data_IF_986873418482
#
_entry.id   IF_986873418482
#
_cell.length_a   1.000
_cell.length_b   1.000
_cell.length_c   1.000
_cell.angle_alpha   90.00
_cell.angle_beta   90.00
_cell.angle_gamma   90.00
#
_symmetry.space_group_name_H-M   'P 1'
#
loop_
_entity.id
_entity.type
_entity.pdbx_description
1 polymer ?
#
# COMPACT_ATOMS: atom_id res chain seq x y z
N UNK A 1 -2.13 -28.63 18.19
CA UNK A 1 -2.24 -27.09 18.76
C UNK A 1 -0.02 -26.99 18.48
N UNK A 2 0.17 -26.50 17.50
CA UNK A 2 2.05 -25.76 17.71
C UNK A 2 2.01 -24.57 18.38
N UNK A 3 2.85 -24.89 19.45
CA UNK A 3 2.86 -23.58 20.44
C UNK A 3 4.47 -23.30 19.35
N UNK A 4 4.70 -21.50 19.23
CA UNK A 4 5.76 -20.98 19.01
C UNK A 4 6.60 -20.74 20.00
N UNK A 5 7.80 -20.41 19.18
CA UNK A 5 9.01 -20.19 19.74
C UNK A 5 8.39 -19.43 21.37
N UNK A 6 7.93 -18.29 21.08
CA UNK A 6 7.96 -17.50 22.56
C UNK A 6 6.10 -17.63 23.00
N UNK A 7 6.07 -18.86 22.89
CA UNK A 7 4.62 -19.32 23.73
C UNK A 7 5.54 -20.27 24.32
N UNK A 8 6.80 -20.89 24.05
CA UNK A 8 7.41 -22.19 24.66
C UNK A 8 7.85 -21.59 25.77
N UNK A 9 8.95 -20.23 25.48
CA UNK A 9 10.01 -19.63 26.12
C UNK A 9 9.73 -18.55 26.56
N UNK A 10 8.53 -18.29 27.90
CA UNK A 10 7.98 -16.79 28.03
C UNK A 10 9.25 -15.86 28.49
N UNK A 11 10.36 -15.73 28.89
CA UNK A 11 11.27 -15.04 28.72
C UNK A 11 11.74 -14.19 27.49
N UNK A 12 11.65 -14.82 26.18
CA UNK A 12 11.78 -14.16 25.22
C UNK A 12 10.62 -13.53 24.81
N UNK A 13 9.36 -13.61 25.07
CA UNK A 13 8.13 -12.50 24.69
C UNK A 13 8.40 -11.30 25.47
N UNK A 14 8.52 -10.93 26.42
CA UNK A 14 9.15 -9.95 27.09
C UNK A 14 9.95 -8.78 25.99
N UNK A 15 11.01 -9.55 25.65
CA UNK A 15 12.05 -9.03 25.12
C UNK A 15 11.44 -8.91 23.32
N UNK A 16 10.45 -10.01 23.29
CA UNK A 16 9.33 -9.35 22.22
C UNK A 16 9.23 -8.32 22.19
N UNK A 17 8.32 -8.02 22.94
CA UNK A 17 7.47 -6.62 23.21
C UNK A 17 8.08 -5.30 23.16
N UNK A 18 9.41 -5.32 23.98
CA UNK A 18 10.60 -4.71 24.08
C UNK A 18 11.27 -4.11 23.09
N UNK A 19 11.49 -4.80 22.13
CA UNK A 19 11.98 -4.87 20.85
C UNK A 19 11.34 -5.33 19.73
N UNK A 20 10.03 -5.27 19.55
CA UNK A 20 9.48 -5.47 18.45
C UNK A 20 9.87 -5.75 17.35
N UNK A 21 10.60 -3.91 16.87
CA UNK A 21 11.32 -3.94 15.72
C UNK A 21 12.33 -4.54 15.50
N UNK A 22 13.33 -5.00 16.46
CA UNK A 22 14.39 -5.86 16.24
C UNK A 22 13.93 -7.28 15.47
N UNK A 23 13.16 -8.08 16.71
CA UNK A 23 12.62 -9.29 15.79
C UNK A 23 12.06 -8.89 15.00
N UNK A 24 11.23 -8.13 14.72
CA UNK A 24 10.86 -8.16 12.93
C UNK A 24 11.66 -7.95 12.09
N UNK A 25 12.79 -7.07 12.32
CA UNK A 25 13.77 -7.16 11.01
C UNK A 25 14.68 -7.81 10.49
N UNK A 26 14.99 -8.92 12.03
CA UNK A 26 15.27 -10.09 11.77
C UNK A 26 14.51 -11.15 11.27
N UNK A 27 13.09 -10.94 11.23
CA UNK A 27 12.73 -12.30 10.47
C UNK A 27 12.24 -11.88 8.72
N UNK A 28 12.37 -10.33 8.30
CA UNK A 28 12.28 -10.14 7.08
C UNK A 28 13.52 -9.93 6.32
N UNK A 29 14.71 -10.63 7.35
CA UNK A 29 15.77 -10.64 6.52
C UNK A 29 15.61 -12.22 5.80
N UNK A 30 14.95 -13.21 6.19
CA UNK A 30 14.69 -14.84 6.11
C UNK A 30 13.90 -14.90 5.12
N UNK A 31 14.24 -15.06 3.74
CA UNK A 31 12.75 -15.14 2.65
C UNK A 31 12.73 -16.48 2.71
N UNK A 32 13.35 -17.77 3.67
CA UNK A 32 12.31 -18.85 3.98
C UNK A 32 11.38 -18.75 4.53
N UNK A 33 11.15 -17.53 5.55
CA UNK A 33 10.01 -17.37 6.56
C UNK A 33 9.28 -17.05 6.13
N UNK A 34 9.34 -15.74 5.04
CA UNK A 34 8.79 -14.78 3.79
C UNK A 34 7.79 -15.92 2.84
N UNK A 35 8.82 -17.00 1.96
CA UNK A 35 7.96 -18.10 1.34
C UNK A 35 7.06 -18.75 1.69
N UNK A 36 7.17 -19.24 3.15
CA UNK A 36 6.42 -20.36 4.26
C UNK A 36 5.38 -19.34 4.56
N UNK A 37 5.43 -18.21 4.89
CA UNK A 37 4.04 -17.13 5.14
C UNK A 37 3.37 -17.14 4.11
N UNK A 38 3.80 -16.65 2.80
CA UNK A 38 3.23 -16.51 1.58
C UNK A 38 2.18 -18.12 1.29
N UNK A 39 2.98 -19.01 0.94
CA UNK A 39 2.49 -20.28 0.72
C UNK A 39 1.09 -20.36 1.88
N UNK A 40 1.21 -20.42 3.11
CA UNK A 40 0.12 -20.40 4.21
C UNK A 40 -0.69 -19.90 3.83
N UNK A 41 -0.55 -18.24 3.27
CA UNK A 41 -1.75 -17.41 3.17
C UNK A 41 -2.59 -17.74 1.71
N UNK A 42 -1.97 -18.06 1.17
CA UNK A 42 -2.40 -18.45 -0.53
C UNK A 42 -2.79 -19.71 -0.39
N UNK A 43 -2.47 -20.97 0.81
CA UNK A 43 -3.39 -22.34 0.78
C UNK A 43 -4.59 -21.82 1.58
N UNK A 44 -4.51 -20.99 2.98
CA UNK A 44 -5.88 -20.49 3.61
C UNK A 44 -6.84 -19.99 2.28
N UNK A 45 -6.27 -19.34 1.54
CA UNK A 45 -7.19 -18.26 0.51
C UNK A 45 -7.94 -19.23 -0.24
N UNK A 46 -7.11 -20.51 -0.68
CA UNK A 46 -7.45 -21.37 -1.51
C UNK A 46 -8.75 -22.18 -0.73
N UNK A 47 -8.10 -22.74 0.24
CA UNK A 47 -9.34 -23.94 0.94
C UNK A 47 -10.81 -22.90 1.23
N UNK A 48 -10.32 -21.55 1.32
CA UNK A 48 -11.60 -20.88 1.72
C UNK A 48 -12.70 -20.65 0.69
N UNK A 49 -11.97 -20.40 -0.74
CA UNK A 49 -12.85 -20.13 -1.89
C UNK A 49 -13.10 -22.07 -2.40
N UNK A 50 -12.41 -22.54 -2.30
CA UNK A 50 -12.74 -24.07 -3.14
C UNK A 50 -13.81 -24.64 -1.78
N UNK A 51 -13.69 -24.73 -0.52
CA UNK A 51 -14.66 -25.04 0.43
C UNK A 51 -14.80 -26.89 0.01
N UNK A 52 -15.85 -27.34 0.08
CA UNK A 52 -15.59 -28.69 -0.24
C UNK A 52 -15.52 -29.01 -1.78
N UNK A 53 -15.31 -28.66 -2.56
CA UNK A 53 -14.72 -29.11 -3.61
C UNK A 53 -13.24 -29.88 -3.76
N UNK A 54 -13.06 -30.22 -4.83
CA UNK A 54 -11.33 -30.83 -5.07
C UNK A 54 -11.32 -29.92 -5.70
N UNK A 55 -9.61 -29.29 -5.71
CA UNK A 55 -8.88 -28.50 -6.45
C UNK A 55 -7.76 -28.17 -6.07
N UNK A 56 -6.74 -28.32 -7.52
CA UNK A 56 -5.44 -28.04 -7.29
C UNK A 56 -4.73 -26.77 -6.72
N UNK A 57 -4.22 -26.62 -6.39
CA UNK A 57 -3.28 -25.47 -5.10
C UNK A 57 -2.05 -25.60 -6.10
N UNK A 58 -1.73 -24.70 -6.40
CA UNK A 58 -0.13 -24.42 -6.58
C UNK A 58 0.10 -23.02 -6.16
N UNK A 59 1.65 -23.02 -5.45
CA UNK A 59 2.22 -22.21 -5.04
C UNK A 59 3.69 -22.19 -5.08
N UNK A 60 4.68 -21.59 -6.21
CA UNK A 60 5.82 -21.38 -6.52
C UNK A 60 6.65 -20.23 -6.36
N UNK A 61 8.02 -20.57 -6.05
CA UNK A 61 8.63 -19.44 -5.85
C UNK A 61 10.03 -19.40 -6.52
N UNK A 62 10.20 -17.86 -6.54
CA UNK A 62 11.26 -17.71 -7.86
C UNK A 62 12.18 -16.55 -7.17
N UNK A 63 13.43 -16.88 -6.72
CA UNK A 63 14.31 -15.39 -6.49
C UNK A 63 13.82 -14.33 -7.38
N UNK A 64 13.90 -12.91 -6.41
CA UNK A 64 13.68 -12.16 -7.76
C UNK A 64 14.91 -11.58 -8.47
N UNK A 65 14.80 -10.92 -9.45
CA UNK A 65 15.69 -10.71 -10.72
C UNK A 65 16.56 -9.19 -9.97
N UNK A 66 17.90 -9.51 -10.13
CA UNK A 66 18.43 -8.54 -9.35
C UNK A 66 18.50 -6.73 -9.80
N UNK A 67 17.35 -6.81 -11.62
CA UNK A 67 17.04 -5.51 -12.20
C UNK A 67 15.94 -5.24 -11.69
N UNK A 68 15.15 -5.87 -11.30
CA UNK A 68 13.91 -5.26 -10.27
C UNK A 68 14.28 -4.72 -8.80
N UNK A 69 13.84 -3.52 -8.73
CA UNK A 69 14.12 -2.55 -7.91
C UNK A 69 13.56 -3.28 -6.42
N UNK A 70 14.32 -2.79 -5.29
CA UNK A 70 13.32 -2.83 -4.20
C UNK A 70 14.64 -3.78 -3.10
N UNK A 71 14.54 -4.42 -2.26
CA UNK A 71 15.25 -5.36 -1.16
C UNK A 71 15.75 -6.54 -1.82
N UNK A 72 16.70 -7.21 -1.54
CA UNK A 72 17.34 -8.65 -2.25
C UNK A 72 16.57 -10.13 -1.41
N UNK A 73 15.80 -9.76 0.07
CA UNK A 73 14.71 -10.68 0.55
C UNK A 73 13.33 -10.68 -0.28
N UNK A 74 12.97 -10.04 -0.98
CA UNK A 74 11.53 -9.86 -2.04
C UNK A 74 12.09 -11.01 -2.64
N UNK A 75 10.39 -12.14 -3.02
CA UNK A 75 10.10 -13.07 -3.62
C UNK A 75 9.39 -13.01 -4.28
N UNK A 76 9.60 -13.40 -6.02
CA UNK A 76 8.24 -13.87 -6.52
C UNK A 76 7.51 -14.93 -6.41
N UNK A 77 5.98 -14.65 -6.14
CA UNK A 77 5.41 -16.27 -6.15
C UNK A 77 4.49 -16.08 -7.17
N UNK A 78 4.19 -17.22 -7.70
CA UNK A 78 3.53 -18.04 -8.73
C UNK A 78 2.06 -18.97 -8.42
N UNK A 79 1.29 -18.07 -8.12
CA UNK A 79 -0.04 -18.88 -7.28
C UNK A 79 -1.21 -18.77 -8.16
N UNK A 80 -1.85 -19.98 -7.80
CA UNK A 80 -2.80 -20.77 -8.78
C UNK A 80 -3.90 -21.33 -7.21
N UNK A 81 -5.14 -20.43 -7.34
CA UNK A 81 -6.10 -21.14 -6.21
C UNK A 81 -7.48 -21.36 -6.82
N UNK A 82 -8.24 -21.56 -6.29
CA UNK A 82 -10.00 -22.36 -6.67
C UNK A 82 -10.75 -21.24 -7.04
N UNK A 83 -11.14 -21.62 -8.51
CA UNK A 83 -11.38 -20.67 -9.52
C UNK A 83 -10.40 -20.14 -10.32
N UNK A 84 -9.15 -19.71 -10.50
CA UNK A 84 -8.43 -18.96 -10.91
C UNK A 84 -7.70 -20.48 -12.28
N UNK A 85 -8.36 -19.75 -13.50
CA UNK A 85 -7.71 -20.41 -14.86
C UNK A 85 -6.35 -19.88 -14.34
N UNK A 86 -5.37 -18.97 -14.46
CA UNK A 86 -3.91 -18.79 -14.62
C UNK A 86 -3.18 -18.74 -13.50
N UNK A 87 -1.94 -19.30 -13.44
CA UNK A 87 -1.21 -18.83 -12.73
C UNK A 87 -0.92 -17.62 -12.86
N UNK A 88 -1.02 -16.97 -11.48
CA UNK A 88 -1.18 -15.03 -11.30
C UNK A 88 0.47 -15.02 -10.41
N UNK A 89 1.38 -14.28 -10.80
CA UNK A 89 2.68 -13.77 -10.23
C UNK A 89 2.25 -12.72 -9.23
N UNK A 90 2.99 -12.75 -8.16
CA UNK A 90 2.87 -11.71 -7.53
C UNK A 90 4.35 -11.38 -6.76
N UNK A 91 4.48 -9.83 -6.56
CA UNK A 91 6.11 -9.42 -6.16
C UNK A 91 5.03 -9.87 -4.25
N UNK A 92 6.38 -10.37 -3.75
CA UNK A 92 5.95 -10.69 -2.04
C UNK A 92 7.38 -9.55 -1.33
N UNK A 93 7.05 -8.46 -0.54
CA UNK A 93 8.35 -8.25 -0.29
C UNK A 93 7.47 -7.43 1.44
N UNK A 94 8.57 -7.84 2.34
CA UNK A 94 8.50 -7.45 3.92
C UNK A 94 7.99 -5.59 3.84
N UNK A 95 7.21 -5.81 4.43
CA UNK A 95 6.68 -4.02 4.82
C UNK A 95 7.83 -3.06 5.54
N UNK A 96 8.65 -3.80 5.78
CA UNK A 96 9.65 -2.84 6.63
C UNK A 96 10.76 -1.93 5.66
N UNK A 97 10.64 -0.46 5.88
CA UNK A 97 11.21 0.72 5.19
C UNK A 97 12.47 0.35 5.76
N UNK A 98 13.60 0.16 4.58
CA UNK A 98 15.04 0.66 4.49
C UNK A 98 15.83 -0.01 3.90
N UNK A 99 17.11 0.95 3.16
CA UNK A 99 17.86 0.17 2.67
C UNK A 99 18.86 -0.70 3.47
N UNK A 100 19.45 -1.34 2.93
CA UNK A 100 20.65 -2.00 4.13
C UNK A 100 22.01 -1.16 4.32
N UNK A 101 21.95 -0.98 5.60
CA UNK A 101 22.49 -0.24 6.58
C UNK A 101 22.02 1.30 7.15
N UNK A 102 20.43 1.89 6.79
CA UNK A 102 19.51 2.70 7.20
C UNK A 102 18.26 1.80 8.15
N UNK A 103 18.34 1.79 9.42
CA UNK A 103 17.24 1.31 10.28
C UNK A 103 16.75 0.32 9.50
N UNK A 104 16.79 -1.06 9.80
CA UNK A 104 15.96 -1.78 9.00
C UNK A 104 14.74 -2.75 10.12
N UNK A 105 14.84 -1.55 11.32
CA UNK A 105 14.23 -1.37 12.43
C UNK A 105 12.56 -0.79 12.44
N UNK A 106 12.35 -0.65 11.07
CA UNK A 106 11.05 0.08 10.98
C UNK A 106 9.89 -0.96 11.48
N UNK A 107 8.86 -0.99 12.25
CA UNK A 107 7.81 -1.84 12.67
C UNK A 107 6.84 -1.35 11.26
N UNK A 108 5.32 -2.37 11.24
CA UNK A 108 4.72 -2.03 10.53
C UNK A 108 3.62 -0.90 10.64
N UNK A 109 3.54 -0.05 9.50
CA UNK A 109 2.26 1.18 9.32
C UNK A 109 1.24 0.72 9.07
N UNK A 110 0.44 0.92 9.84
CA UNK A 110 -1.16 0.79 9.64
C UNK A 110 -2.22 1.26 8.32
N UNK A 111 -1.22 2.83 8.24
CA UNK A 111 -1.68 3.39 7.32
C UNK A 111 -1.24 3.12 5.47
N UNK A 112 -0.17 2.65 5.57
CA UNK A 112 0.14 2.56 4.60
C UNK A 112 -0.19 0.92 4.05
N UNK A 113 -0.70 -0.04 4.69
CA UNK A 113 -1.18 -1.17 4.79
C UNK A 113 -2.88 -0.85 4.38
N UNK A 114 -3.30 0.28 5.01
CA UNK A 114 -4.52 0.97 4.25
C UNK A 114 -4.83 1.83 3.14
N UNK A 115 -3.89 2.23 3.10
CA UNK A 115 -3.53 2.71 1.72
C UNK A 115 -3.17 2.00 0.27
N UNK A 116 -2.79 0.63 0.41
CA UNK A 116 -2.60 -0.23 -0.75
C UNK A 116 -3.66 -0.92 -0.74
N UNK A 117 -4.73 -0.96 0.43
CA UNK A 117 -6.02 -1.48 -0.04
C UNK A 117 -6.70 -0.73 -0.81
N UNK A 118 -6.63 0.61 -0.52
CA UNK A 118 -7.44 1.99 -0.91
C UNK A 118 -7.24 1.47 -2.19
N UNK A 119 -5.74 2.00 -2.74
CA UNK A 119 -5.38 2.16 -4.02
C UNK A 119 -5.63 0.91 -4.98
N UNK A 120 -5.43 -0.06 -4.57
CA UNK A 120 -6.68 -1.46 -5.49
C UNK A 120 -7.67 -1.44 -5.40
N UNK A 121 -8.72 -0.54 -4.69
CA UNK A 121 -10.03 -0.64 -4.73
C UNK A 121 -10.54 0.50 -5.45
N UNK A 122 -9.58 1.50 -5.39
CA UNK A 122 -9.98 2.84 -6.81
C UNK A 122 -8.66 2.92 -8.35
N UNK A 123 -8.40 1.19 -7.97
CA UNK A 123 -7.64 0.77 -9.38
C UNK A 123 -6.98 1.87 -10.05
N UNK A 124 -6.44 2.18 -8.90
CA UNK A 124 -4.86 2.98 -8.99
C UNK A 124 -3.62 1.87 -8.39
N UNK A 125 -3.92 1.02 -7.78
CA UNK A 125 -2.51 0.16 -7.43
C UNK A 125 -3.02 -1.27 -7.43
N UNK A 126 -1.83 -2.13 -7.88
CA UNK A 126 -2.25 -3.70 -7.97
C UNK A 126 -3.27 -4.26 -6.96
N UNK A 127 -3.68 -5.26 -7.21
CA UNK A 127 -4.19 -6.53 -6.30
C UNK A 127 -3.32 -6.79 -4.75
N UNK A 128 -3.76 -6.25 -4.04
CA UNK A 128 -2.62 -6.62 -2.98
C UNK A 128 -3.56 -7.79 -1.85
N UNK A 129 -2.65 -8.27 -1.30
CA UNK A 129 -2.89 -9.31 -0.27
C UNK A 129 -1.81 -8.92 1.27
N UNK A 130 -2.62 -8.96 2.36
CA UNK A 130 -1.48 -8.49 3.30
C UNK A 130 -1.45 -10.01 4.47
N UNK A 131 0.13 -10.57 4.26
CA UNK A 131 0.40 -11.44 4.44
C UNK A 131 0.43 -11.39 6.25
N UNK A 132 0.50 -12.59 6.78
CA UNK A 132 0.81 -12.43 8.10
C UNK A 132 1.64 -13.01 8.08
N UNK A 133 2.41 -13.17 9.27
CA UNK A 133 3.89 -13.67 9.65
C UNK A 133 2.99 -15.34 9.97
N UNK A 134 4.14 -16.32 10.28
CA UNK A 134 4.13 -17.88 10.02
C UNK A 134 3.34 -17.99 11.44
N UNK A 135 2.24 -18.38 12.00
CA UNK A 135 1.53 -18.75 13.33
C UNK A 135 3.04 -19.75 14.42
N UNK A 136 4.02 -20.10 13.80
CA UNK A 136 5.01 -21.22 14.40
C UNK A 136 5.85 -20.36 14.75
N UNK A 137 6.29 -19.28 14.36
CA UNK A 137 7.72 -18.58 14.40
C UNK A 137 6.72 -17.97 15.73
N UNK A 138 5.43 -17.70 15.81
CA UNK A 138 4.80 -16.61 17.25
C UNK A 138 5.25 -15.35 17.18
N UNK A 139 6.53 -14.71 16.35
CA UNK A 139 6.76 -13.80 16.31
C UNK A 139 5.27 -12.37 16.67
N UNK A 140 4.24 -12.13 15.85
CA UNK A 140 3.55 -11.23 15.45
C UNK A 140 3.85 -9.63 15.09
N UNK A 141 5.34 -9.79 14.52
CA UNK A 141 5.77 -8.76 14.70
C UNK A 141 6.62 -8.20 12.67
N UNK A 142 6.22 -9.13 12.31
CA UNK A 142 6.45 -8.73 10.81
C UNK A 142 4.69 -9.27 10.29
N UNK A 143 5.09 -8.52 8.79
CA UNK A 143 3.79 -8.51 7.52
C UNK A 143 4.39 -8.18 6.66
N UNK A 144 4.12 -9.27 5.18
CA UNK A 144 4.59 -9.35 3.93
C UNK A 144 3.56 -8.53 3.13
N UNK A 145 3.89 -7.84 2.38
CA UNK A 145 2.60 -7.49 1.46
C UNK A 145 2.87 -8.57 0.07
N UNK A 146 1.74 -9.12 -0.39
CA UNK A 146 1.89 -9.31 -1.92
C UNK A 146 1.11 -8.56 -3.15
N UNK A 147 1.89 -7.81 -3.43
CA UNK A 147 1.32 -7.09 -4.59
C UNK A 147 1.32 -8.20 -5.99
N UNK A 148 0.10 -8.03 -7.00
CA UNK A 148 -0.11 -9.23 -7.79
C UNK A 148 0.46 -8.47 -9.05
N UNK A 149 1.47 -8.89 -9.48
CA UNK A 149 2.08 -8.20 -11.22
C UNK A 149 1.49 -8.48 -11.88
N UNK A 150 1.35 -6.75 -12.87
CA UNK A 150 0.26 -6.98 -13.90
C UNK A 150 1.37 -6.22 -14.74
N UNK A 151 1.46 -7.63 -16.26
CA UNK A 151 2.49 -7.05 -16.99
C UNK A 151 1.95 -5.81 -17.61
N UNK A 152 0.77 -5.14 -17.97
CA UNK A 152 0.29 -3.57 -18.27
C UNK A 152 0.85 -2.74 -17.30
N UNK A 153 1.75 -2.75 -16.42
CA UNK A 153 2.15 -1.68 -16.23
C UNK A 153 3.18 -0.77 -16.74
N UNK A 154 3.07 0.37 -17.01
CA UNK A 154 4.33 1.11 -17.72
C UNK A 154 4.89 1.79 -17.01
N UNK A 155 5.98 2.27 -16.45
CA UNK A 155 7.03 3.16 -15.83
C UNK A 155 6.63 4.75 -16.55
N UNK A 156 6.35 5.36 -14.98
CA UNK A 156 6.47 6.79 -15.71
C UNK A 156 7.41 7.42 -16.52
N UNK A 157 8.41 7.26 -16.22
CA UNK A 157 9.43 7.41 -17.84
C UNK A 157 9.34 7.27 -18.73
N UNK A 158 8.85 5.99 -18.65
CA UNK A 158 9.06 5.73 -20.70
C UNK A 158 7.33 6.58 -20.93
N UNK A 159 6.15 6.81 -19.88
CA UNK A 159 4.84 7.55 -20.27
C UNK A 159 5.98 8.75 -20.42
N UNK A 160 6.13 9.28 -19.89
CA UNK A 160 6.75 10.60 -19.95
C UNK A 160 7.60 10.89 -21.07
N UNK A 161 9.07 10.46 -21.43
CA UNK A 161 9.31 10.48 -22.49
C UNK A 161 8.55 10.11 -23.98
N UNK A 162 7.80 9.61 -24.07
CA UNK A 162 6.69 9.16 -25.34
C UNK A 162 6.11 10.43 -25.66
N UNK A 163 4.89 10.89 -24.52
CA UNK A 163 4.03 11.64 -24.60
C UNK A 163 3.88 13.00 -24.01
N UNK A 164 4.47 12.68 -23.22
CA UNK A 164 4.82 14.09 -22.02
C UNK A 164 3.66 13.94 -20.64
N UNK A 165 4.56 14.23 -19.73
CA UNK A 165 3.42 14.21 -18.48
C UNK A 165 1.95 14.88 -18.70
N UNK A 166 0.53 14.34 -18.94
CA UNK A 166 -0.67 14.98 -18.56
C UNK A 166 -1.16 15.54 -17.69
N UNK A 167 -1.81 16.71 -17.86
CA UNK A 167 -2.84 17.06 -16.78
C UNK A 167 -3.70 16.22 -15.93
N UNK A 168 -3.94 15.18 -16.38
CA UNK A 168 -5.21 13.93 -15.84
C UNK A 168 -3.93 13.40 -15.39
N UNK A 169 -2.67 12.88 -15.60
CA UNK A 169 -1.88 11.95 -14.50
C UNK A 169 -1.68 12.73 -13.62
N UNK A 170 -1.42 13.91 -13.74
CA UNK A 170 -0.72 15.18 -13.18
C UNK A 170 -1.35 15.55 -11.77
N UNK A 171 -3.10 15.82 -12.31
CA UNK A 171 -3.80 16.02 -11.30
C UNK A 171 -4.19 14.83 -10.12
N UNK A 172 -4.09 13.14 -10.92
CA UNK A 172 -4.25 12.23 -10.11
C UNK A 172 -3.01 11.86 -8.99
N UNK A 173 -2.21 12.04 -9.83
CA UNK A 173 -0.49 11.88 -8.51
C UNK A 173 -0.86 13.62 -7.67
N UNK A 174 -0.93 13.87 -7.67
CA UNK A 174 -1.45 15.11 -6.69
C UNK A 174 -2.81 15.11 -5.33
N UNK A 175 -3.80 14.41 -6.37
CA UNK A 175 -4.98 14.13 -5.36
C UNK A 175 -4.48 12.85 -4.28
N UNK A 176 -3.45 11.55 -4.63
CA UNK A 176 -3.17 10.92 -4.12
C UNK A 176 -2.38 11.24 -3.21
N UNK A 177 -1.71 12.10 -3.25
CA UNK A 177 -0.41 12.85 -2.51
C UNK A 177 -1.07 13.45 -1.48
N UNK A 178 -2.20 14.65 -1.75
CA UNK A 178 -2.75 15.31 -0.90
C UNK A 178 -3.91 14.85 0.22
N UNK A 179 -4.49 13.84 -0.54
CA UNK A 179 -5.56 12.82 0.17
C UNK A 179 -5.29 12.01 1.08
N UNK A 180 -4.11 11.09 0.62
CA UNK A 180 -3.71 9.96 0.71
C UNK A 180 -2.66 10.01 1.68
N UNK A 181 -2.00 11.31 1.81
CA UNK A 181 -0.47 11.60 2.52
C UNK A 181 0.43 10.60 1.97
N UNK A 182 0.63 10.06 0.66
CA UNK A 182 1.53 9.24 -0.05
C UNK A 182 2.80 9.96 -0.21
N UNK A 183 4.02 10.04 -0.08
CA UNK A 183 5.02 10.51 -0.92
C UNK A 183 5.41 9.52 -1.46
N UNK A 184 6.78 10.09 -2.33
CA UNK A 184 7.63 8.51 -2.68
C UNK A 184 6.96 8.45 -3.94
N UNK A 185 6.34 9.53 -4.78
CA UNK A 185 5.70 8.86 -6.03
C UNK A 185 7.07 9.48 -7.32
N UNK A 186 7.58 8.95 -7.49
CA UNK A 186 8.38 8.71 -8.35
C UNK A 186 8.60 8.06 -9.99
N UNK A 187 9.61 8.00 -10.93
CA UNK A 187 9.07 7.36 -12.11
C UNK A 187 9.50 5.93 -11.81
N UNK A 188 10.11 5.06 -10.68
CA UNK A 188 9.88 3.48 -10.70
C UNK A 188 9.06 3.01 -9.60
N UNK A 189 8.51 4.28 -8.62
CA UNK A 189 6.88 3.84 -7.96
C UNK A 189 6.09 3.78 -8.61
N UNK A 190 5.69 4.44 -9.74
CA UNK A 190 4.54 4.76 -10.13
C UNK A 190 4.57 4.80 -11.68
N UNK A 191 3.45 4.84 -12.52
CA UNK A 191 3.16 4.63 -14.05
C UNK A 191 1.67 4.90 -14.35
N UNK A 192 1.53 3.75 -16.04
CA UNK A 192 -0.01 3.80 -16.23
C UNK A 192 -0.40 2.36 -16.46
N UNK A 193 -1.27 2.22 -16.25
CA UNK A 193 -1.85 0.50 -16.72
C UNK A 193 -2.09 0.92 -18.26
N UNK A 194 -0.94 -0.06 -18.92
CA UNK A 194 -1.25 0.32 -20.52
C UNK A 194 -3.06 -0.05 -21.00
N UNK A 195 -3.14 0.56 -22.27
CA UNK A 195 -4.38 1.04 -22.32
C UNK A 195 -5.65 1.93 -21.67
N UNK A 196 -4.67 2.66 -19.95
CA UNK A 196 -6.13 3.11 -20.13
C UNK A 196 -4.80 4.68 -19.72
N UNK A 197 -6.15 5.54 -18.63
CA UNK A 197 -5.23 6.59 -18.21
C UNK A 197 -5.07 6.93 -16.95
N UNK A 198 -4.81 5.87 -16.53
CA UNK A 198 -4.96 5.80 -14.97
C UNK A 198 -3.76 5.18 -14.90
N UNK A 199 -3.43 6.28 -13.30
CA UNK A 199 -2.26 6.26 -12.76
C UNK A 199 -1.78 5.09 -11.91
N UNK A 200 -0.97 4.29 -11.92
CA UNK A 200 -0.76 3.27 -11.76
C UNK A 200 0.24 2.88 -10.02
N UNK A 201 0.58 2.52 -8.82
CA UNK A 201 1.23 3.05 -7.58
C UNK A 201 1.89 1.31 -7.40
N UNK A 202 2.91 1.50 -7.68
CA UNK A 202 3.12 0.23 -7.43
C UNK A 202 4.07 0.06 -6.04
N UNK A 203 4.77 1.23 -5.84
CA UNK A 203 5.33 1.45 -4.28
C UNK A 203 5.27 3.14 -3.69
N UNK A 204 5.32 2.99 -2.13
CA UNK A 204 4.97 4.58 -2.15
C UNK A 204 5.36 4.30 -0.28
N UNK A 205 6.21 5.87 -0.19
CA UNK A 205 5.74 5.82 1.32
C UNK A 205 5.20 6.39 2.19
N UNK A 206 4.29 6.49 2.88
CA UNK A 206 2.87 7.12 4.18
C UNK A 206 3.79 8.12 4.18
N UNK A 207 3.22 9.86 4.20
CA UNK A 207 4.13 10.98 5.09
C UNK A 207 4.09 10.43 6.60
N UNK A 208 4.93 11.14 7.34
CA UNK A 208 5.15 10.71 8.67
C UNK A 208 4.03 11.38 9.53
N UNK A 209 3.42 12.51 9.34
CA UNK A 209 2.24 13.49 9.68
C UNK A 209 1.15 13.22 8.56
N UNK A 210 -0.02 13.33 9.47
CA UNK A 210 -1.80 13.67 8.61
C UNK A 210 -2.08 14.99 9.12
N UNK A 211 -2.63 15.58 8.46
CA UNK A 211 -3.46 16.69 8.71
C UNK A 211 -4.83 17.33 7.73
N UNK A 212 -5.44 17.57 8.76
CA UNK A 212 -6.81 18.53 7.99
C UNK A 212 -6.39 19.72 7.13
N UNK A 213 -6.91 19.56 5.81
CA UNK A 213 -6.06 20.91 5.45
C UNK A 213 -7.35 21.98 5.21
N UNK A 214 -6.78 23.02 6.10
CA UNK A 214 -7.95 24.19 6.17
C UNK A 214 -8.49 24.99 4.68
N UNK A 215 -7.72 24.94 4.03
CA UNK A 215 -7.07 25.17 2.43
C UNK A 215 -6.77 24.31 1.73
N UNK A 216 -7.69 23.45 1.16
CA UNK A 216 -7.17 22.25 0.58
C UNK A 216 -7.05 22.57 -1.15
N UNK A 217 -7.58 23.69 -1.27
CA UNK A 217 -7.25 23.78 -3.00
C UNK A 217 -5.80 24.70 -2.64
N UNK A 218 -5.39 25.38 -1.93
CA UNK A 218 -3.87 25.49 -2.07
C UNK A 218 -3.30 24.49 -2.03
N UNK A 219 -3.27 23.61 -1.50
CA UNK A 219 -2.36 22.20 -1.19
C UNK A 219 -2.56 21.61 -2.58
N UNK A 220 -3.62 21.24 -3.38
CA UNK A 220 -3.77 20.85 -4.68
C UNK A 220 -3.30 21.62 -5.47
N UNK A 221 -3.14 22.92 -5.52
CA UNK A 221 -2.17 23.63 -6.67
C UNK A 221 -0.64 23.75 -5.87
N UNK A 222 0.03 23.66 -4.68
CA UNK A 222 1.05 23.69 -4.37
C UNK A 222 1.90 22.53 -4.46
N UNK A 223 0.85 21.14 -4.30
CA UNK A 223 1.35 20.25 -4.19
C UNK A 223 2.36 19.77 -5.67
N UNK A 224 3.80 19.13 -5.25
CA UNK A 224 4.09 18.36 -6.08
C UNK A 224 4.37 17.05 -5.93
N UNK A 225 4.22 16.02 -7.00
CA UNK A 225 4.12 14.41 -6.55
C UNK A 225 5.62 13.81 -5.85
N UNK A 226 6.52 14.73 -6.47
CA UNK A 226 7.77 14.11 -6.33
C UNK A 226 9.26 15.38 -6.58
N UNK A 227 10.30 16.11 -5.53
CA UNK A 227 10.68 17.08 -6.15
C UNK A 227 11.36 17.06 -7.18
N UNK A 228 11.97 15.61 -7.44
CA UNK A 228 12.39 15.68 -8.79
C UNK A 228 11.64 16.05 -10.53
N UNK A 229 10.52 15.92 -9.95
CA UNK A 229 9.25 16.16 -11.14
C UNK A 229 8.73 17.55 -11.06
N UNK A 230 9.01 18.74 -10.26
CA UNK A 230 8.59 19.83 -9.64
C UNK A 230 8.44 20.90 -11.42
N UNK A 231 9.47 20.55 -12.13
CA UNK A 231 9.55 21.89 -13.44
C UNK A 231 8.44 21.49 -14.21
N UNK A 232 8.25 19.76 -14.51
CA UNK A 232 7.89 19.35 -15.11
C UNK A 232 6.06 19.03 -15.29
N UNK A 233 6.10 18.96 -13.51
CA UNK A 233 4.31 19.21 -13.17
C UNK A 233 4.17 20.89 -13.15
N UNK A 234 5.06 22.01 -12.87
CA UNK A 234 4.80 23.18 -13.23
C UNK A 234 4.13 23.27 -14.30
N UNK A 235 5.21 23.31 -15.76
CA UNK A 235 4.61 23.58 -16.96
C UNK A 235 3.47 22.49 -17.27
N UNK A 236 2.72 21.87 -17.10
CA UNK A 236 1.68 20.93 -17.18
C UNK A 236 0.15 22.02 -16.20
N UNK A 237 1.01 22.34 -15.14
CA UNK A 237 -0.23 23.11 -14.19
C UNK A 237 -0.20 24.51 -14.89
N UNK A 238 0.72 25.14 -15.20
CA UNK A 238 0.76 26.37 -15.80
C UNK A 238 0.02 26.48 -17.28
N UNK A 239 -0.01 25.35 -17.69
CA UNK A 239 -1.30 25.61 -19.27
C UNK A 239 -2.29 25.53 -18.14
N UNK A 240 -3.15 25.65 -17.40
CA UNK A 240 -4.28 25.39 -17.12
C UNK A 240 -4.73 26.34 -16.18
N UNK A 241 -6.07 27.06 -16.03
CA UNK A 241 -6.37 27.80 -14.82
C UNK A 241 -7.15 27.01 -14.11
N UNK A 242 -7.71 27.75 -13.03
CA UNK A 242 -7.36 26.75 -11.80
C UNK A 242 -8.93 26.12 -11.65
N UNK A 243 -9.63 26.82 -12.66
CA UNK A 243 -11.47 25.80 -13.02
C UNK A 243 -11.30 24.66 -13.71
N UNK A 244 -10.45 24.70 -14.70
CA UNK A 244 -10.11 23.62 -15.50
C UNK A 244 -9.34 22.65 -14.75
N UNK A 245 -8.18 22.81 -13.78
CA UNK A 245 -7.42 21.89 -13.12
C UNK A 245 -8.58 21.39 -11.97
N UNK A 246 -9.98 21.83 -11.48
CA UNK A 246 -10.38 21.24 -10.71
C UNK A 246 -11.64 20.78 -11.43
N UNK A 247 -11.97 20.99 -12.27
CA UNK A 247 -12.76 20.30 -13.46
C UNK A 247 -12.38 18.54 -13.41
N UNK A 248 -10.98 18.15 -13.74
CA UNK A 248 -10.35 17.47 -13.57
C UNK A 248 -10.04 16.42 -11.94
N UNK A 249 -10.19 16.91 -11.06
CA UNK A 249 -10.05 16.51 -10.30
C UNK A 249 -11.62 15.79 -9.68
N UNK A 250 -12.53 16.85 -9.98
CA UNK A 250 -14.02 16.33 -9.92
C UNK A 250 -14.30 15.07 -10.57
N UNK A 251 -13.90 14.91 -11.96
CA UNK A 251 -13.50 14.07 -12.58
C UNK A 251 -12.97 12.63 -11.99
N UNK A 252 -11.54 12.42 -11.92
CA UNK A 252 -11.13 11.63 -11.17
C UNK A 252 -11.67 11.32 -9.72
N UNK A 253 -12.03 12.21 -9.19
CA UNK A 253 -12.79 11.67 -7.56
C UNK A 253 -13.65 10.70 -7.83
N UNK A 254 -14.88 11.24 -8.75
CA UNK A 254 -15.91 10.83 -9.61
C UNK A 254 -16.00 9.18 -9.83
N UNK A 255 -15.02 9.37 -10.70
CA UNK A 255 -14.41 7.96 -11.32
C UNK A 255 -14.21 7.00 -10.17
N UNK A 256 -12.87 7.78 -8.95
CA UNK A 256 -12.65 6.49 -8.02
C UNK A 256 -14.17 6.04 -6.85
N UNK A 257 -14.89 7.04 -6.78
CA UNK A 257 -15.59 6.75 -5.99
C UNK A 257 -15.25 6.75 -4.78
N UNK A 258 -14.20 7.33 -4.05
CA UNK A 258 -13.77 7.52 -3.15
C UNK A 258 -14.57 7.25 -1.87
N UNK A 259 -15.49 7.79 -1.44
CA UNK A 259 -16.11 8.14 0.08
C UNK A 259 -16.18 6.73 -0.05
N UNK A 260 -17.26 6.14 -0.78
CA UNK A 260 -17.31 4.24 -0.49
C UNK A 260 -15.96 3.38 -0.81
N UNK A 261 -15.08 3.51 -1.46
CA UNK A 261 -13.95 2.44 -1.07
C UNK A 261 -13.21 2.88 0.61
N UNK A 262 -13.17 4.04 0.87
CA UNK A 262 -12.89 4.51 2.02
C UNK A 262 -13.04 3.98 2.95
N UNK A 263 -14.59 3.34 3.44
CA UNK A 263 -15.71 2.50 4.09
C UNK A 263 -15.08 1.20 4.19
N UNK A 264 -15.29 0.75 2.70
CA UNK A 264 -14.97 -0.86 2.47
C UNK A 264 -13.09 -0.79 2.51
N UNK A 265 -12.19 -0.06 2.42
CA UNK A 265 -11.36 -0.38 2.91
C UNK A 265 -10.98 -0.76 3.87
N UNK A 266 -11.85 0.16 4.78
CA UNK A 266 -11.78 -0.03 6.53
C UNK A 266 -12.26 -0.88 7.12
N UNK A 267 -13.49 -1.66 6.05
CA UNK A 267 -13.94 -2.84 6.60
C UNK A 267 -13.16 -4.04 5.96
N UNK A 268 -12.62 -3.96 5.44
CA UNK A 268 -11.26 -5.27 5.09
C UNK A 268 -10.47 -5.31 5.90
N UNK A 269 -9.89 -4.29 6.17
CA UNK A 269 -8.68 -3.71 7.06
C UNK A 269 -9.27 -3.72 8.43
N UNK A 270 -9.67 -4.34 9.26
CA UNK A 270 -10.43 -4.21 10.52
C UNK A 270 -9.38 -4.79 11.09
N UNK A 271 -9.04 -3.40 12.42
CA UNK A 271 -7.33 -4.42 12.92
C UNK A 271 -7.75 -5.40 14.15
N UNK A 272 -9.10 -5.12 14.06
CA UNK A 272 -9.53 -5.98 15.47
C UNK A 272 -9.87 -7.37 15.15
N UNK A 273 -9.81 -7.68 13.99
CA UNK A 273 -10.16 -9.23 13.12
C UNK A 273 -8.91 -9.22 12.96
N UNK A 274 -9.46 -10.92 12.27
CA UNK A 274 -8.35 -11.88 11.78
C UNK A 274 -6.59 -11.93 12.22
N UNK A 275 -5.98 -11.40 10.97
CA UNK A 275 -4.78 -11.40 10.98
C UNK A 275 -4.28 -10.03 11.93
N UNK A 276 -4.67 -9.17 11.79
CA UNK A 276 -4.45 -7.77 12.52
C UNK A 276 -4.73 -7.63 13.68
N UNK A 277 -5.55 -8.39 14.29
CA UNK A 277 -5.45 -8.52 15.75
C UNK A 277 -4.05 -9.28 16.07
N UNK A 278 -3.49 -10.19 15.23
CA UNK A 278 -2.79 -11.02 15.97
C UNK A 278 -1.26 -10.46 15.93
N UNK A 279 -1.07 -9.15 14.84
CA UNK A 279 0.15 -8.40 14.75
C UNK A 279 -0.34 -7.17 15.55
N UNK A 280 -1.00 -6.73 16.59
CA UNK A 280 -1.15 -5.53 16.74
C UNK A 280 -0.10 -4.90 18.11
N UNK A 281 0.80 -5.22 18.40
CA UNK A 281 2.04 -5.10 19.37
C UNK A 281 2.92 -5.11 18.06
N UNK A 282 2.86 -5.44 16.41
CA UNK A 282 4.00 -5.12 15.81
C UNK A 282 3.88 -3.46 15.31
N UNK A 283 3.02 -2.93 15.17
CA UNK A 283 2.78 -1.53 14.06
C UNK A 283 3.65 -0.39 15.24
N UNK A 284 3.84 0.44 14.08
CA UNK A 284 4.47 2.11 14.13
C UNK A 284 3.90 2.62 14.84
N UNK A 285 4.31 3.01 16.28
CA UNK A 285 3.24 4.65 16.75
C UNK A 285 3.90 5.50 16.07
N UNK A 286 2.94 6.29 16.00
CA UNK A 286 2.54 7.62 15.08
C UNK A 286 2.75 8.47 16.14
N UNK A 287 1.87 8.54 17.23
CA UNK A 287 2.19 9.02 18.53
C UNK A 287 2.41 8.34 19.71
N UNK A 288 2.90 8.64 20.71
CA UNK A 288 3.77 7.51 22.01
C UNK A 288 2.71 6.63 22.51
N UNK A 289 1.21 6.73 22.39
CA UNK A 289 0.35 5.81 22.75
C UNK A 289 -0.99 5.47 21.87
N UNK A 290 -0.80 5.64 20.92
CA UNK A 290 -1.58 4.86 20.10
C UNK A 290 -1.64 3.71 19.23
N UNK A 291 -2.86 2.67 19.69
CA UNK A 291 -3.10 1.68 18.85
C UNK A 291 -3.21 1.61 17.50
N UNK A 292 -2.70 0.75 16.59
CA UNK A 292 -2.96 0.60 15.27
C UNK A 292 -4.78 1.06 14.51
N UNK A 293 -5.85 0.38 15.51
CA UNK A 293 -7.06 0.87 15.60
C UNK A 293 -7.49 2.06 15.87
N UNK A 294 -6.42 2.76 16.70
CA UNK A 294 -6.54 4.53 16.84
C UNK A 294 -5.98 5.24 16.06
N UNK A 295 -5.32 4.59 15.36
CA UNK A 295 -4.30 5.13 14.52
C UNK A 295 -5.00 5.23 13.20
N UNK A 296 -5.88 3.95 12.48
CA UNK A 296 -6.33 4.25 11.73
C UNK A 296 -7.59 4.67 11.75
N UNK A 297 -8.24 4.67 12.53
CA UNK A 297 -9.55 5.93 13.05
C UNK A 297 -8.83 7.01 12.67
N UNK A 298 -8.17 7.68 13.39
CA UNK A 298 -7.98 8.92 13.19
C UNK A 298 -7.38 9.23 11.66
N UNK A 299 -6.54 8.21 10.69
CA UNK A 299 -6.68 8.59 9.61
C UNK A 299 -7.46 8.91 8.75
N UNK A 300 -8.54 7.65 8.80
CA UNK A 300 -9.68 7.87 7.61
C UNK A 300 -10.99 9.01 8.53
N UNK A 301 -10.53 9.37 9.65
CA UNK A 301 -11.40 10.82 10.12
C UNK A 301 -10.75 11.85 9.34
N UNK A 302 -9.21 12.25 9.02
CA UNK A 302 -8.89 13.38 8.72
C UNK A 302 -8.83 13.44 6.71
N UNK A 303 -8.94 12.25 6.55
CA UNK A 303 -8.80 11.46 4.96
C UNK A 303 -10.71 11.75 4.66
N UNK A 304 -11.03 11.83 5.07
CA UNK A 304 -13.02 12.07 5.16
C UNK A 304 -12.92 13.30 5.59
N UNK A 305 -12.40 14.34 6.43
CA UNK A 305 -12.73 15.65 6.54
C UNK A 305 -12.30 16.17 5.39
N UNK A 306 -11.01 15.71 4.81
CA UNK A 306 -10.64 16.53 3.72
C UNK A 306 -10.99 16.41 2.67
N UNK A 307 -11.67 15.32 2.05
CA UNK A 307 -12.34 15.14 0.85
C UNK A 307 -13.99 15.76 1.22
N UNK A 308 -14.36 16.11 2.13
CA UNK A 308 -15.83 17.05 2.68
C UNK A 308 -15.18 18.61 2.50
N UNK A 309 -13.40 19.27 2.76
CA UNK A 309 -13.42 20.25 2.16
C UNK A 309 -13.01 20.71 0.74
N UNK A 310 -12.54 19.46 0.11
CA UNK A 310 -12.60 19.36 -0.88
C UNK A 310 -13.83 19.80 -2.32
N UNK A 311 -14.96 18.69 -1.92
CA UNK A 311 -16.28 18.73 -2.07
C UNK A 311 -17.05 20.18 -2.41
N UNK A 312 -16.43 20.81 -0.76
CA UNK A 312 -16.94 22.36 -0.67
C UNK A 312 -16.35 23.00 -1.84
N UNK A 313 -15.30 22.94 -2.29
CA UNK A 313 -14.21 23.55 -3.00
C UNK A 313 -14.98 23.49 -4.58
N UNK A 314 -15.09 22.06 -4.47
CA UNK A 314 -15.70 21.63 -6.24
C UNK A 314 -17.36 21.72 -6.71
N UNK A 315 -17.67 22.38 -5.33
CA UNK A 315 -19.45 22.33 -5.82
C UNK A 315 -19.43 24.14 -5.72
N UNK A 316 -18.50 25.23 -5.21
CA UNK A 316 -18.63 26.43 -5.52
C UNK A 316 -17.96 26.69 -6.89
N UNK A 317 -17.21 25.80 -7.76
CA UNK A 317 -16.40 25.72 -8.57
C UNK A 317 -16.89 25.51 -9.95
N UNK A 318 -18.02 24.96 -9.83
CA UNK A 318 -18.45 23.87 -11.18
C UNK A 318 -19.80 24.80 -10.96
N UNK A 319 -20.02 26.17 -12.16
CA UNK A 319 -21.11 26.17 -12.11
C UNK A 319 -21.12 26.77 -13.23
#
# INVERSE_FOLDING_TARGET
>A
MKCGFFDAYLQFDDYRKQKHSKVASWTDDDISLIRDAAEQYFHRLHDLKRGNQESDFICNFEDKDLELGGRSTSTLAFVRIHGEDFVSKFYIKCHHFGPKGTSSDQPPDINELYCYKLLELIAVGPTCHIVPPIITTGTKTSVCIATKWDDNFKLMEHVIQENGLTADLAVQLVLLRVLLFIADLHLQNCGVWKGTNNIAIVDFAPENEITVHDDIKAQLFTTFPHPRWKEEFKAVKNKLDDNSWLKIVKQNLDKWGLSRKIELAQEQLDPTKDVLKGIELGFKRRKLCCSPTVQLKQYVDTLNKNLENLQIVLNSTVH
#
